data_IF_884930922342
#
_entry.id   IF_884930922342
#
_cell.length_a   1.000
_cell.length_b   1.000
_cell.length_c   1.000
_cell.angle_alpha   90.00
_cell.angle_beta   90.00
_cell.angle_gamma   90.00
#
_symmetry.space_group_name_H-M   'P 1'
#
loop_
_entity.id
_entity.type
_entity.pdbx_description
1 polymer ?
#
# COMPACT_ATOMS: atom_id res chain seq x y z
N UNK A 1 -27.78 -30.97 -15.93
CA UNK A 1 -27.15 -30.72 -14.54
C UNK A 1 -28.63 -30.56 -13.87
N UNK A 2 -28.73 -31.15 -12.57
CA UNK A 2 -29.87 -31.30 -11.47
C UNK A 2 -30.07 -29.66 -10.83
N UNK A 3 -30.91 -29.73 -10.73
CA UNK A 3 -31.61 -28.24 -10.15
C UNK A 3 -30.88 -28.31 -8.55
N UNK A 4 -30.67 -29.62 -7.62
CA UNK A 4 -30.19 -29.29 -6.53
C UNK A 4 -28.44 -29.45 -7.30
N UNK A 5 -27.97 -30.13 -7.64
CA UNK A 5 -26.42 -29.80 -7.88
C UNK A 5 -26.04 -28.58 -8.44
N UNK A 6 -27.07 -27.64 -8.80
CA UNK A 6 -26.51 -26.40 -9.04
C UNK A 6 -26.98 -25.49 -8.16
N UNK A 7 -27.95 -25.60 -7.01
CA UNK A 7 -27.95 -25.34 -6.02
C UNK A 7 -27.04 -25.29 -4.83
N UNK A 8 -26.24 -26.55 -4.83
CA UNK A 8 -25.23 -26.54 -3.82
C UNK A 8 -23.48 -26.05 -4.10
N UNK A 9 -23.78 -26.14 -5.71
CA UNK A 9 -22.47 -25.71 -6.65
C UNK A 9 -22.49 -24.18 -5.97
N UNK A 10 -23.49 -23.44 -6.06
CA UNK A 10 -23.69 -22.43 -5.60
C UNK A 10 -23.22 -21.64 -4.26
N UNK A 11 -23.89 -22.40 -3.43
CA UNK A 11 -23.40 -22.16 -2.09
C UNK A 11 -21.70 -22.51 -1.68
N UNK A 12 -21.34 -23.09 -2.18
CA UNK A 12 -19.79 -23.97 -2.11
C UNK A 12 -19.59 -22.06 -2.55
N UNK A 13 -19.65 -21.49 -4.00
CA UNK A 13 -18.82 -20.44 -4.20
C UNK A 13 -19.11 -19.26 -3.88
N UNK A 14 -20.06 -18.94 -2.61
CA UNK A 14 -20.85 -17.79 -2.21
C UNK A 14 -19.50 -18.29 -0.64
N UNK A 15 -19.33 -19.13 0.04
CA UNK A 15 -18.99 -19.29 0.82
C UNK A 15 -17.12 -19.37 0.95
N UNK A 16 -16.42 -19.67 -0.51
CA UNK A 16 -15.05 -19.62 -0.99
C UNK A 16 -15.54 -18.03 -1.27
N UNK A 17 -15.92 -16.92 -1.84
CA UNK A 17 -16.22 -15.30 -1.93
C UNK A 17 -15.52 -14.76 -0.49
N UNK A 18 -16.49 -15.36 0.05
CA UNK A 18 -16.79 -15.06 1.92
C UNK A 18 -15.08 -15.21 2.47
N UNK A 19 -14.77 -16.12 2.32
CA UNK A 19 -13.71 -16.58 2.89
C UNK A 19 -12.29 -16.02 2.28
N UNK A 20 -12.09 -15.81 1.03
CA UNK A 20 -11.23 -14.80 0.18
C UNK A 20 -11.67 -13.73 0.69
N UNK A 21 -12.35 -13.20 0.81
CA UNK A 21 -12.79 -11.45 1.56
C UNK A 21 -12.22 -11.63 2.28
N UNK A 22 -12.24 -12.38 3.15
CA UNK A 22 -11.99 -12.69 4.99
C UNK A 22 -10.68 -12.42 4.72
N UNK A 23 -9.43 -13.36 4.37
CA UNK A 23 -8.40 -13.19 3.97
C UNK A 23 -7.86 -12.28 3.38
N UNK A 24 -8.17 -11.46 2.35
CA UNK A 24 -7.79 -10.39 1.74
C UNK A 24 -8.04 -9.50 2.69
N UNK A 25 -9.23 -9.22 3.28
CA UNK A 25 -9.17 -8.21 4.47
C UNK A 25 -8.56 -8.01 5.35
N UNK A 26 -8.11 -9.07 5.88
CA UNK A 26 -7.40 -9.43 7.04
C UNK A 26 -6.09 -9.02 7.27
N UNK A 27 -5.59 -9.37 5.86
CA UNK A 27 -3.97 -9.21 5.23
C UNK A 27 -3.83 -7.30 4.91
N UNK A 28 -5.07 -7.19 4.41
CA UNK A 28 -4.91 -5.44 3.77
C UNK A 28 -4.83 -4.94 5.30
N UNK A 29 -5.20 -5.13 6.35
CA UNK A 29 -5.62 -4.23 7.67
C UNK A 29 -4.29 -4.48 8.65
N UNK A 30 -3.98 -6.06 8.40
CA UNK A 30 -2.21 -5.92 9.05
C UNK A 30 -1.53 -5.40 8.01
N UNK A 31 -1.50 -4.92 6.98
CA UNK A 31 -0.42 -4.22 5.65
C UNK A 31 -0.55 -2.77 6.35
N UNK A 32 -2.05 -2.38 6.50
CA UNK A 32 -2.47 -1.20 6.78
C UNK A 32 -2.11 -1.03 8.22
N UNK A 33 -2.11 -1.47 9.23
CA UNK A 33 -1.39 -1.29 10.60
C UNK A 33 -0.06 -1.41 10.61
N UNK A 34 0.84 -2.13 9.78
CA UNK A 34 2.11 -1.74 10.08
C UNK A 34 2.63 -0.74 9.18
N UNK A 35 1.71 -0.24 7.97
CA UNK A 35 2.37 1.12 7.44
C UNK A 35 2.26 2.11 8.60
N UNK A 36 1.47 2.14 9.26
CA UNK A 36 1.26 3.47 10.13
C UNK A 36 2.33 3.46 11.18
N UNK A 37 2.07 2.01 12.46
CA UNK A 37 3.25 1.71 13.10
C UNK A 37 4.62 2.06 12.93
N UNK A 38 5.07 1.67 11.40
CA UNK A 38 6.43 1.15 10.94
C UNK A 38 7.03 2.70 10.47
N UNK A 39 6.17 3.69 10.25
CA UNK A 39 6.50 5.21 9.73
C UNK A 39 6.83 5.74 11.16
N UNK A 40 5.22 5.51 11.97
CA UNK A 40 5.51 6.19 13.11
C UNK A 40 6.84 5.82 14.05
N UNK A 41 7.46 4.83 14.12
CA UNK A 41 9.01 3.79 14.82
C UNK A 41 10.02 4.90 14.22
N UNK A 42 10.27 4.83 12.78
CA UNK A 42 11.01 5.65 12.09
C UNK A 42 11.07 6.95 12.29
N UNK A 43 10.01 7.84 12.70
CA UNK A 43 9.84 9.14 12.82
C UNK A 43 10.36 9.29 14.66
N UNK A 44 10.04 8.51 14.96
CA UNK A 44 10.15 8.69 16.52
C UNK A 44 11.83 8.61 16.83
N UNK A 45 12.63 7.72 15.90
CA UNK A 45 14.17 7.58 16.04
C UNK A 45 14.42 9.46 15.23
N UNK A 46 14.43 9.94 15.36
CA UNK A 46 14.91 11.20 14.58
C UNK A 46 14.80 12.45 15.79
N UNK A 47 16.02 12.73 16.16
CA UNK A 47 16.53 13.51 17.47
C UNK A 47 15.48 14.71 17.77
N UNK A 48 14.51 14.77 17.14
CA UNK A 48 13.61 16.35 17.06
C UNK A 48 13.01 16.56 18.71
N UNK A 49 13.86 17.86 18.98
CA UNK A 49 13.35 17.86 20.14
C UNK A 49 11.87 18.73 20.24
N UNK A 50 10.78 18.39 21.14
CA UNK A 50 9.45 18.73 21.21
C UNK A 50 9.53 20.17 21.78
N UNK A 51 10.71 21.15 22.03
CA UNK A 51 10.97 22.48 21.62
C UNK A 51 10.78 23.16 20.41
N UNK A 52 10.25 23.46 19.50
CA UNK A 52 10.57 24.37 18.13
C UNK A 52 11.30 24.97 17.81
N UNK A 53 12.54 25.71 19.34
CA UNK A 53 13.03 26.61 19.03
C UNK A 53 14.10 26.17 18.99
N UNK A 54 14.42 25.40 19.09
CA UNK A 54 15.87 24.50 18.90
C UNK A 54 16.70 24.54 17.25
N UNK A 55 17.79 25.58 16.98
CA UNK A 55 17.97 25.39 15.66
C UNK A 55 18.84 24.01 15.31
N UNK A 56 19.12 23.37 15.79
CA UNK A 56 20.04 22.21 15.69
C UNK A 56 19.08 21.03 15.30
N UNK A 57 17.69 21.13 16.35
CA UNK A 57 16.81 20.42 15.79
C UNK A 57 15.80 20.53 14.75
N UNK A 58 15.84 21.32 14.12
CA UNK A 58 15.10 22.24 12.94
C UNK A 58 16.14 21.19 11.69
N UNK A 59 17.32 21.67 11.80
CA UNK A 59 18.25 21.49 10.90
C UNK A 59 18.38 19.86 10.68
N UNK A 60 18.09 18.94 11.40
CA UNK A 60 18.41 17.69 11.63
C UNK A 60 16.82 17.30 10.95
N UNK A 61 15.71 18.03 11.61
CA UNK A 61 14.55 17.39 10.22
C UNK A 61 14.71 17.62 9.02
N UNK A 62 14.87 18.82 8.34
CA UNK A 62 15.18 18.85 7.77
C UNK A 62 16.22 18.01 6.74
N UNK A 63 17.46 17.81 6.97
CA UNK A 63 18.35 16.98 6.57
C UNK A 63 17.69 15.58 6.83
N UNK A 64 17.00 15.02 7.69
CA UNK A 64 15.93 13.77 6.91
C UNK A 64 15.04 13.70 6.29
N UNK A 65 14.56 14.98 5.78
CA UNK A 65 13.09 15.67 5.14
C UNK A 65 14.34 15.16 3.65
N UNK A 66 15.07 15.95 3.44
CA UNK A 66 15.96 15.77 2.13
C UNK A 66 16.75 14.76 1.89
N UNK A 67 17.15 14.18 3.18
CA UNK A 67 17.67 12.75 2.98
C UNK A 67 16.75 11.70 2.51
N UNK A 68 15.07 11.49 2.75
CA UNK A 68 13.78 10.96 2.07
C UNK A 68 13.48 11.38 0.95
N UNK A 69 13.42 12.31 0.44
CA UNK A 69 13.42 13.06 -0.60
C UNK A 69 14.26 12.73 -1.63
N UNK A 70 15.34 12.55 -1.90
CA UNK A 70 16.67 11.97 -2.46
C UNK A 70 16.56 10.09 -2.04
N UNK A 71 16.45 9.65 -1.79
CA UNK A 71 15.84 8.31 -1.31
C UNK A 71 14.83 7.78 -2.59
N UNK A 72 13.81 8.50 -2.05
CA UNK A 72 13.00 8.69 -3.25
C UNK A 72 13.00 8.58 -4.72
N UNK A 73 13.50 9.89 -4.74
CA UNK A 73 14.37 10.03 -6.01
C UNK A 73 15.09 9.13 -6.72
N UNK A 74 15.95 8.39 -6.01
CA UNK A 74 16.63 7.25 -6.17
C UNK A 74 16.02 6.00 -6.51
N UNK A 75 14.76 5.50 -6.27
CA UNK A 75 14.27 4.83 -5.95
C UNK A 75 13.82 4.57 -7.58
N UNK A 76 12.92 5.95 -7.49
CA UNK A 76 11.87 6.41 -8.99
C UNK A 76 12.92 6.10 -10.07
N UNK A 77 14.29 6.15 -9.60
CA UNK A 77 15.33 5.89 -10.93
C UNK A 77 15.65 4.72 -11.45
N UNK A 78 16.05 4.32 -9.90
CA UNK A 78 16.36 2.89 -10.17
C UNK A 78 14.97 1.68 -10.45
N UNK A 79 13.85 2.07 -10.20
CA UNK A 79 12.62 1.61 -11.08
C UNK A 79 12.22 1.61 -12.26
N UNK A 80 12.69 2.65 -12.70
CA UNK A 80 12.23 3.17 -14.08
C UNK A 80 11.16 3.67 -14.10
N UNK A 81 10.49 4.31 -13.66
CA UNK A 81 9.05 4.63 -12.87
C UNK A 81 8.84 5.52 -13.92
N UNK A 82 7.87 6.03 -14.67
CA UNK A 82 7.55 6.64 -15.80
C UNK A 82 6.52 7.63 -15.03
N UNK A 83 5.60 7.40 -13.78
CA UNK A 83 5.06 8.65 -12.76
C UNK A 83 4.84 7.63 -11.98
N UNK A 84 4.59 8.26 -10.52
CA UNK A 84 3.79 6.96 -9.30
C UNK A 84 2.45 6.99 -9.29
N UNK A 85 2.29 5.78 -8.81
CA UNK A 85 0.59 5.62 -8.96
C UNK A 85 -0.02 6.16 -7.48
N UNK A 86 -1.39 6.34 -7.81
CA UNK A 86 -2.25 6.95 -6.88
C UNK A 86 -3.82 6.41 -7.03
N UNK A 87 -4.59 6.62 -5.85
CA UNK A 87 -6.01 5.92 -5.45
C UNK A 87 -6.26 6.19 -6.71
N UNK A 88 -6.55 6.65 -7.75
CA UNK A 88 -7.54 6.56 -9.35
C UNK A 88 -6.86 5.57 -9.94
N UNK A 89 -5.32 4.84 -9.67
CA UNK A 89 -5.10 3.90 -10.62
C UNK A 89 -5.90 2.74 -10.39
N UNK A 90 -5.38 1.93 -9.26
CA UNK A 90 -6.22 1.70 -8.14
C UNK A 90 -7.92 1.13 -8.92
N UNK A 91 -8.57 2.12 -8.40
CA UNK A 91 -10.05 2.17 -8.74
C UNK A 91 -9.96 1.88 -10.26
N UNK A 92 -9.68 2.47 -10.77
CA UNK A 92 -9.72 2.32 -12.53
C UNK A 92 -9.78 0.58 -13.33
N UNK A 93 -8.23 0.22 -12.04
CA UNK A 93 -8.20 -0.99 -12.27
C UNK A 93 -9.13 -2.18 -12.03
N UNK A 94 -9.57 -1.75 -10.76
CA UNK A 94 -11.12 -2.22 -10.36
C UNK A 94 -12.41 -2.58 -11.19
N UNK A 95 -12.67 -1.03 -11.91
CA UNK A 95 -13.66 -0.99 -12.43
C UNK A 95 -13.42 -1.24 -14.19
N UNK A 96 -12.60 -1.38 -14.53
CA UNK A 96 -12.03 -1.97 -16.00
C UNK A 96 -11.58 -3.14 -15.36
N UNK A 97 -11.80 -4.34 -15.99
CA UNK A 97 -10.90 -5.34 -16.50
C UNK A 97 -9.49 -5.86 -17.53
N UNK A 98 -10.04 -4.19 -18.33
CA UNK A 98 -8.52 -4.29 -19.53
C UNK A 98 -7.77 -3.68 -18.84
N UNK A 99 -7.81 -2.87 -17.73
CA UNK A 99 -6.65 -2.02 -17.64
C UNK A 99 -6.30 -2.92 -16.16
N UNK A 100 -4.97 -3.75 -16.15
CA UNK A 100 -4.11 -4.23 -14.96
C UNK A 100 -3.80 -3.84 -14.26
N UNK A 101 -4.11 -4.11 -12.78
CA UNK A 101 -3.20 -2.97 -11.69
C UNK A 101 -2.04 -3.51 -11.76
N UNK A 102 -1.43 -2.53 -11.86
CA UNK A 102 0.45 -2.55 -12.06
C UNK A 102 0.71 -2.83 -10.29
N UNK A 103 1.17 -3.84 -10.11
CA UNK A 103 1.61 -4.34 -8.41
C UNK A 103 2.83 -3.50 -8.50
N UNK A 104 3.91 -3.97 -9.46
CA UNK A 104 4.81 -3.53 -8.74
C UNK A 104 5.47 -1.74 -8.70
N UNK A 105 4.41 -1.02 -9.30
CA UNK A 105 4.09 0.62 -9.36
C UNK A 105 3.48 1.22 -8.32
N UNK A 106 2.50 0.19 -8.22
CA UNK A 106 2.15 0.38 -6.63
C UNK A 106 2.54 -0.13 -5.36
N UNK A 107 3.29 -1.00 -5.26
CA UNK A 107 4.19 -1.21 -4.54
C UNK A 107 4.98 -0.02 -3.90
N UNK A 108 6.12 0.52 -4.98
CA UNK A 108 6.86 1.06 -4.78
C UNK A 108 6.27 2.74 -4.51
N UNK A 109 5.10 2.79 -4.81
CA UNK A 109 4.56 4.41 -4.50
C UNK A 109 4.25 4.19 -2.89
N UNK A 110 3.65 2.95 -2.86
CA UNK A 110 3.89 2.80 -1.44
C UNK A 110 4.54 2.75 -0.66
N UNK A 111 5.86 2.32 -0.49
CA UNK A 111 7.36 2.64 -0.24
C UNK A 111 7.52 3.89 -0.24
N UNK A 112 7.63 4.89 -1.14
CA UNK A 112 7.75 6.05 -1.40
C UNK A 112 6.91 6.75 -0.07
N UNK A 113 5.90 6.76 -0.37
CA UNK A 113 4.96 7.43 1.15
C UNK A 113 5.53 6.85 2.58
N UNK A 114 5.86 5.70 2.46
CA UNK A 114 6.35 5.00 3.61
C UNK A 114 7.51 5.57 4.04
N UNK A 115 8.21 6.00 3.23
CA UNK A 115 9.39 7.10 3.20
C UNK A 115 9.35 8.36 3.83
N UNK A 116 8.35 8.80 2.96
CA UNK A 116 7.88 10.32 3.22
C UNK A 116 7.86 10.45 4.57
N UNK A 117 6.01 9.32 5.14
CA UNK A 117 6.12 9.75 6.33
C UNK A 117 6.90 9.24 7.41
N UNK A 118 7.77 9.22 6.91
CA UNK A 118 8.68 8.22 8.09
C UNK A 118 9.69 9.12 8.54
N UNK A 119 9.73 10.33 7.66
CA UNK A 119 10.56 11.36 7.97
C UNK A 119 9.87 12.51 8.01
N UNK A 120 8.72 12.48 8.73
CA UNK A 120 7.82 13.37 9.24
C UNK A 120 7.24 14.80 8.29
N UNK A 121 7.08 14.52 7.00
CA UNK A 121 6.62 14.52 6.01
C UNK A 121 4.98 14.76 5.80
N UNK A 122 4.27 16.02 5.57
CA UNK A 122 3.05 16.55 5.37
C UNK A 122 2.59 15.43 4.49
N UNK A 123 1.84 14.64 4.40
CA UNK A 123 1.41 13.25 3.32
C UNK A 123 0.47 12.51 3.96
N UNK A 124 -0.35 12.54 2.88
CA UNK A 124 -1.52 11.13 3.17
C UNK A 124 -1.21 9.65 3.26
N UNK A 125 -1.68 9.36 4.14
CA UNK A 125 -1.25 7.80 4.88
C UNK A 125 -2.55 6.75 3.82
N UNK A 126 -3.54 7.42 3.34
CA UNK A 126 -4.51 6.23 3.13
C UNK A 126 -4.18 6.03 1.53
N UNK A 127 -3.80 6.48 0.66
CA UNK A 127 -3.68 6.36 -0.79
C UNK A 127 -3.00 5.30 -0.66
N UNK A 128 -1.70 5.37 -0.20
CA UNK A 128 -0.17 4.17 0.00
C UNK A 128 -0.59 2.76 0.50
N UNK A 129 -1.38 2.86 1.73
CA UNK A 129 -1.89 1.84 1.97
C UNK A 129 -2.96 0.94 1.39
N UNK A 130 -4.07 1.72 0.64
CA UNK A 130 -4.70 1.01 -0.14
C UNK A 130 -3.74 0.49 -1.45
N UNK A 131 -2.76 0.93 -2.02
CA UNK A 131 -1.85 0.39 -3.30
C UNK A 131 -1.31 -0.79 -2.32
N UNK A 132 -1.06 -0.66 -1.53
CA UNK A 132 -0.24 -1.88 -0.67
C UNK A 132 -1.29 -3.13 -0.65
N UNK A 133 -2.53 -2.94 -0.06
CA UNK A 133 -3.60 -3.71 0.19
C UNK A 133 -4.06 -4.33 -0.91
N UNK A 134 -4.35 -3.40 -2.02
CA UNK A 134 -4.41 -3.74 -3.50
C UNK A 134 -3.51 -4.84 -4.24
N UNK A 135 -1.75 -4.55 -4.27
CA UNK A 135 -0.68 -5.28 -4.22
C UNK A 135 -1.03 -6.51 -3.28
N UNK A 136 -1.03 -7.07 -2.68
CA UNK A 136 -1.13 -7.88 -2.27
C UNK A 136 -2.23 -8.83 -2.49
N UNK A 137 -3.43 -8.17 -2.78
CA UNK A 137 -4.78 -8.76 -3.25
C UNK A 137 -4.53 -9.90 -4.26
N UNK A 138 -4.26 -8.60 -5.22
CA UNK A 138 -3.51 -8.87 -6.73
C UNK A 138 -2.66 -10.43 -7.00
N UNK A 139 -1.58 -9.91 -5.49
CA UNK A 139 -0.47 -11.37 -5.56
C UNK A 139 -1.50 -12.49 -5.20
N UNK A 140 -2.10 -12.05 -4.29
CA UNK A 140 -2.83 -13.76 -3.46
C UNK A 140 -3.60 -13.97 -4.75
N UNK A 141 -4.35 -13.48 -5.64
CA UNK A 141 -5.69 -13.72 -6.60
C UNK A 141 -4.71 -14.71 -7.96
N UNK A 142 -3.36 -14.44 -8.15
CA UNK A 142 -2.49 -14.92 -8.80
C UNK A 142 -2.34 -16.21 -8.43
N UNK A 143 -2.44 -16.62 -7.14
CA UNK A 143 -2.08 -17.97 -6.21
C UNK A 143 -3.16 -19.26 -6.34
N UNK A 144 -4.56 -18.15 -6.27
CA UNK A 144 -5.44 -18.59 -6.39
C UNK A 144 -5.89 -19.34 -7.56
N UNK A 145 -6.16 -20.30 -8.26
CA UNK A 145 -7.07 -20.69 -9.59
C UNK A 145 -8.47 -20.92 -9.91
N UNK A 146 -8.89 -19.54 -9.03
CA UNK A 146 -10.06 -19.72 -9.24
C UNK A 146 -10.56 -18.50 -10.26
N UNK A 147 -11.35 -19.06 -11.47
CA UNK A 147 -12.40 -18.56 -12.51
C UNK A 147 -13.24 -17.52 -11.99
N UNK A 148 -12.83 -16.77 -10.26
CA UNK A 148 -13.88 -15.36 -10.22
C UNK A 148 -13.27 -14.39 -10.77
#
# INVERSE_FOLDING_TARGET
>A
MNKNEARDSLWISLLLIVIVGMVIGTLGGIAANGFVIGAKFFFELIPVSGEARDPLSFGIHWAVLVGAALLILSLKRWAKLPRWHGPADTILSAQLSTEPFQTKTGFLSTTAAFISASAGASVGQYGPVLHFGASVASGVRKLIPTRI
#
